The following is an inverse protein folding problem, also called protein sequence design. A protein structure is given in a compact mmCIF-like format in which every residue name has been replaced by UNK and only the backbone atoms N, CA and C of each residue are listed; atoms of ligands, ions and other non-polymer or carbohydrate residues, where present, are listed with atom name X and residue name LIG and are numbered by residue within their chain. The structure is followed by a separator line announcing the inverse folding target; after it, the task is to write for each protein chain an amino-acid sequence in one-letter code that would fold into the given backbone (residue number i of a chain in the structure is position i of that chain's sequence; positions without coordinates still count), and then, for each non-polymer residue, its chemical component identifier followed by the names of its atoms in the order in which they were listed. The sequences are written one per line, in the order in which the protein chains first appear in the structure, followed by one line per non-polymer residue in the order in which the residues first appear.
data_IF_738182646375
#
_entry.id   IF_738182646375
#
_cell.length_a   1.000
_cell.length_b   1.000
_cell.length_c   1.000
_cell.angle_alpha   90.00
_cell.angle_beta   90.00
_cell.angle_gamma   90.00
#
_symmetry.space_group_name_H-M   'P 1'
#
loop_
_entity.id
_entity.type
_entity.pdbx_description
1 polymer ?
#
# COMPACT_ATOMS: atom_id res chain seq x y z
N UNK A 1 -14.29 -10.98 -4.01
CA UNK A 1 -13.52 -10.98 -3.23
C UNK A 1 -13.38 -9.92 -2.48
N UNK A 2 -12.95 -8.90 -3.65
CA UNK A 2 -12.67 -7.49 -3.54
C UNK A 2 -13.88 -6.96 -3.67
N UNK A 3 -14.85 -6.57 -3.92
CA UNK A 3 -15.60 -5.70 -4.13
C UNK A 3 -16.75 -6.48 -3.08
N UNK A 4 -16.77 -7.86 -2.93
CA UNK A 4 -17.76 -7.76 -0.92
C UNK A 4 -17.21 -7.19 -0.05
N UNK A 5 -15.96 -7.71 0.16
CA UNK A 5 -14.75 -7.01 1.26
C UNK A 5 -15.65 -5.25 0.99
N UNK A 6 -14.87 -4.74 -0.38
CA UNK A 6 -15.67 -3.25 -0.32
C UNK A 6 -16.61 -2.98 0.25
N UNK A 7 -17.86 -3.31 0.63
CA UNK A 7 -19.29 -3.44 0.98
C UNK A 7 -19.28 -3.70 1.96
N UNK A 8 -18.51 -4.47 3.04
CA UNK A 8 -18.70 -4.32 4.51
C UNK A 8 -17.30 -3.62 5.02
N UNK A 9 -16.22 -3.53 4.68
CA UNK A 9 -14.91 -2.31 5.22
C UNK A 9 -14.90 -1.53 5.07
N UNK A 10 -14.50 -0.41 5.95
CA UNK A 10 -14.61 1.00 5.82
C UNK A 10 -13.06 1.53 5.03
N UNK A 11 -12.03 0.44 5.42
CA UNK A 11 -10.60 0.37 4.61
C UNK A 11 -10.15 -0.89 3.62
N UNK A 12 -9.69 -0.76 2.64
CA UNK A 12 -9.22 -1.95 2.49
C UNK A 12 -7.69 -2.12 2.13
N UNK A 13 -6.95 -2.72 2.27
CA UNK A 13 -5.40 -2.37 1.91
C UNK A 13 -4.73 -3.66 0.82
N UNK A 14 -4.60 -3.65 0.25
CA UNK A 14 -3.17 -4.40 -0.48
C UNK A 14 -1.77 -4.23 -0.47
N UNK A 15 -1.11 -4.66 0.02
CA UNK A 15 0.03 -4.50 0.31
C UNK A 15 1.25 -4.51 -0.80
N UNK A 16 2.14 -3.92 -1.51
CA UNK A 16 3.04 -3.48 -2.22
C UNK A 16 4.07 -4.94 -2.05
N UNK A 17 4.52 -4.23 -0.86
CA UNK A 17 5.79 -5.23 0.14
C UNK A 17 7.06 -4.63 0.00
N UNK A 18 7.35 -4.86 -1.52
CA UNK A 18 8.97 -4.48 -1.86
C UNK A 18 8.37 -3.26 -3.02
N UNK A 19 9.43 -2.44 -2.79
CA UNK A 19 9.16 -1.18 -3.83
C UNK A 19 9.41 -1.23 -5.56
N UNK A 20 10.68 -2.42 -5.51
CA UNK A 20 10.98 -2.66 -6.91
C UNK A 20 10.90 -3.75 -7.18
N UNK A 21 9.89 -4.23 -8.61
CA UNK A 21 9.68 -5.20 -9.04
C UNK A 21 10.78 -6.63 -9.15
N UNK A 22 12.18 -6.09 -9.33
CA UNK A 22 12.77 -7.01 -9.77
C UNK A 22 13.44 -7.56 -8.39
N UNK A 23 13.41 -6.92 -6.97
CA UNK A 23 13.39 -7.22 -5.66
C UNK A 23 12.19 -7.87 -4.86
N UNK A 24 11.40 -7.81 -5.34
CA UNK A 24 9.79 -8.63 -5.49
C UNK A 24 10.11 -10.19 -5.67
N UNK A 25 10.50 -10.34 -6.94
CA UNK A 25 10.56 -11.37 -7.59
C UNK A 25 11.51 -12.30 -6.90
N UNK A 26 12.76 -11.84 -6.32
CA UNK A 26 13.86 -12.37 -5.79
C UNK A 26 13.45 -13.22 -4.61
N UNK A 27 12.58 -12.49 -3.79
CA UNK A 27 12.16 -12.52 -2.47
C UNK A 27 10.50 -13.55 -2.64
N UNK A 28 9.89 -13.30 -4.12
CA UNK A 28 8.72 -13.80 -3.94
C UNK A 28 8.67 -14.35 -5.52
N UNK A 29 9.04 -15.20 -6.42
CA UNK A 29 9.48 -15.29 -7.48
C UNK A 29 7.58 -15.91 -8.48
N UNK A 30 6.75 -15.99 -7.49
CA UNK A 30 5.27 -15.74 -8.23
C UNK A 30 4.77 -14.73 -8.06
N UNK A 31 5.41 -13.47 -7.33
CA UNK A 31 4.53 -11.91 -7.40
C UNK A 31 5.08 -11.35 -8.14
N UNK A 32 4.19 -10.18 -8.76
CA UNK A 32 4.58 -9.04 -9.72
C UNK A 32 3.95 -8.11 -8.95
N UNK A 33 3.87 -6.29 -9.51
CA UNK A 33 3.60 -5.76 -9.03
C UNK A 33 2.22 -5.42 -9.53
N UNK A 34 2.06 -6.14 -10.74
CA UNK A 34 0.87 -6.31 -11.30
C UNK A 34 -0.11 -6.64 -10.55
N UNK A 35 -0.26 -7.84 -10.41
CA UNK A 35 -1.10 -8.31 -9.11
C UNK A 35 -1.27 -7.88 -7.90
N UNK A 36 -0.54 -6.65 -7.65
CA UNK A 36 -0.68 -5.90 -6.49
C UNK A 36 -1.68 -4.43 -6.92
N UNK A 37 -1.05 -4.23 -7.74
CA UNK A 37 -1.58 -2.87 -8.14
C UNK A 37 -3.13 -3.11 -9.15
N UNK A 38 -3.22 -4.19 -9.79
CA UNK A 38 -4.79 -4.04 -10.53
C UNK A 38 -5.74 -4.04 -9.67
N UNK A 39 -5.43 -5.05 -8.33
CA UNK A 39 -6.60 -5.33 -7.14
C UNK A 39 -6.44 -3.43 -6.76
N UNK A 40 -5.73 -3.00 -6.70
CA UNK A 40 -5.42 -1.31 -6.38
C UNK A 40 -6.17 -0.37 -6.87
N UNK A 41 -6.19 -0.65 -8.53
CA UNK A 41 -7.05 0.08 -9.40
C UNK A 41 -8.53 -0.13 -9.32
N UNK A 42 -8.68 -1.25 -8.82
CA UNK A 42 -9.82 -1.81 -8.94
C UNK A 42 -10.78 -1.58 -7.69
N UNK A 43 -10.11 -1.33 -6.61
CA UNK A 43 -10.55 -0.56 -5.23
C UNK A 43 -10.38 1.14 -5.63
N UNK A 44 -9.74 1.61 -6.48
CA UNK A 44 -9.99 2.64 -6.20
C UNK A 44 -11.29 3.41 -7.54
N UNK A 45 -11.58 2.52 -8.69
CA UNK A 45 -12.38 2.79 -9.23
C UNK A 45 -13.75 2.28 -8.29
N UNK A 46 -13.85 1.21 -7.49
CA UNK A 46 -15.16 1.02 -6.60
C UNK A 46 -15.57 2.01 -5.93
N UNK A 47 -14.52 2.80 -4.86
CA UNK A 47 -14.50 4.14 -3.83
C UNK A 47 -15.27 5.51 -4.79
N UNK A 48 -14.54 5.46 -6.31
CA UNK A 48 -14.76 6.73 -7.31
C UNK A 48 -16.23 6.24 -7.03
N UNK A 49 -16.74 5.45 -7.77
CA UNK A 49 -18.07 4.97 -8.26
C UNK A 49 -19.17 5.15 -7.00
N UNK A 50 -18.63 4.62 -6.06
CA UNK A 50 -19.99 4.54 -4.72
C UNK A 50 -19.60 5.83 -4.11
N UNK A 51 -18.85 6.82 -4.53
CA UNK A 51 -19.00 8.18 -3.67
C UNK A 51 -19.63 9.05 -4.99
N UNK A 52 -19.57 8.72 -6.37
CA UNK A 52 -20.74 9.53 -7.21
C UNK A 52 -22.07 9.12 -6.89
N UNK A 53 -22.33 7.55 -7.38
CA UNK A 53 -23.73 7.45 -7.14
C UNK A 53 -24.13 7.66 -5.58
N UNK A 54 -23.56 7.77 -4.38
CA UNK A 54 -24.10 8.47 -3.49
C UNK A 54 -24.31 9.89 -3.28
N UNK A 55 -23.83 10.62 -4.37
CA UNK A 55 -24.47 11.87 -4.52
C UNK A 55 -25.52 12.43 -5.42
N UNK A 56 -25.99 10.95 -6.21
CA UNK A 56 -26.72 11.00 -6.56
C UNK A 56 -28.19 10.20 -5.74
N UNK A 57 -28.08 9.23 -5.09
CA UNK A 57 -28.60 8.82 -4.10
C UNK A 57 -28.29 8.47 -2.93
N UNK A 58 -29.23 8.87 -1.79
CA UNK A 58 -28.83 8.99 -0.51
C UNK A 58 -28.51 7.52 -0.06
N UNK A 59 -29.04 6.42 -0.46
CA UNK A 59 -29.21 5.43 0.27
C UNK A 59 -28.36 4.18 -0.99
N UNK A 60 -27.59 4.68 -1.22
CA UNK A 60 -26.21 4.23 -2.90
C UNK A 60 -25.75 2.99 -1.36
N UNK A 61 -25.32 1.97 -1.96
CA UNK A 61 -24.50 1.17 -0.80
C UNK A 61 -22.68 2.28 -0.69
N UNK A 62 -22.11 1.90 0.19
CA UNK A 62 -20.47 2.52 0.26
C UNK A 62 -19.77 1.60 0.39
N UNK A 63 -18.71 2.04 -0.55
CA UNK A 63 -17.48 0.90 -0.92
C UNK A 63 -16.52 1.51 -0.27
N UNK A 64 -15.67 1.01 0.74
CA UNK A 64 -14.57 1.18 1.02
C UNK A 64 -14.37 2.27 1.27
N UNK A 65 -15.35 3.52 2.25
CA UNK A 65 -15.67 4.83 2.37
C UNK A 65 -14.20 5.14 3.02
N UNK A 66 -13.36 4.58 3.74
CA UNK A 66 -12.43 5.58 4.28
C UNK A 66 -11.18 5.90 3.03
N UNK A 67 -11.58 4.29 2.22
CA UNK A 67 -10.28 4.37 1.20
C UNK A 67 -9.32 3.05 1.34
N UNK A 68 -8.54 3.61 0.61
CA UNK A 68 -7.06 2.13 0.78
C UNK A 68 -5.93 2.45 1.64
N UNK A 69 -5.03 1.38 1.62
CA UNK A 69 -3.90 1.91 2.52
C UNK A 69 -2.99 0.44 1.37
N UNK A 70 -1.72 0.64 1.79
CA UNK A 70 -1.05 -0.28 1.54
C UNK A 70 0.34 -0.09 2.71
N UNK A 71 1.56 -1.15 2.51
CA UNK A 71 2.32 -1.25 2.88
C UNK A 71 3.57 -1.66 2.40
N UNK A 72 4.84 -1.35 2.86
CA UNK A 72 6.04 -1.60 2.23
C UNK A 72 7.07 -2.25 3.45
N UNK A 73 7.77 -3.07 2.93
CA UNK A 73 8.96 -4.04 3.40
C UNK A 73 10.23 -3.34 3.39
N UNK A 74 10.88 -2.73 4.18
CA UNK A 74 11.89 -1.93 4.49
C UNK A 74 13.14 -2.90 5.20
N UNK A 75 14.17 -2.60 4.43
CA UNK A 75 15.60 -4.03 5.27
C UNK A 75 15.57 -5.05 4.38
N UNK A 76 14.44 -5.70 4.06
CA UNK A 76 14.55 -6.72 3.11
C UNK A 76 15.45 -7.28 2.02
N UNK A 77 15.48 -5.80 1.28
CA UNK A 77 16.02 -5.53 0.04
C UNK A 77 17.36 -4.32 -0.20
N UNK A 78 18.11 -4.08 -1.41
CA UNK A 78 18.72 -2.71 -1.33
C UNK A 78 18.10 -1.85 -1.99
N UNK A 79 16.86 -1.68 -1.77
CA UNK A 79 16.49 -0.03 -1.72
C UNK A 79 16.70 0.42 -1.59
N UNK A 80 16.81 2.03 -1.85
CA UNK A 80 17.50 3.03 -0.92
C UNK A 80 15.99 4.05 -0.37
N UNK A 81 16.27 4.89 0.53
CA UNK A 81 15.31 5.71 1.37
C UNK A 81 14.81 6.52 -0.25
N UNK A 82 15.13 6.95 -0.65
CA UNK A 82 14.88 7.61 -1.80
C UNK A 82 13.89 6.79 -2.73
N UNK A 83 14.50 5.33 -3.49
CA UNK A 83 13.32 4.88 -3.78
C UNK A 83 11.86 4.82 -2.90
N UNK A 84 11.85 4.40 -2.12
CA UNK A 84 10.72 3.63 -0.95
C UNK A 84 10.16 5.44 -0.75
N UNK A 85 10.75 6.33 -0.66
CA UNK A 85 10.16 7.84 -0.34
C UNK A 85 9.09 8.41 -1.66
N UNK A 86 9.80 7.80 -3.58
CA UNK A 86 9.29 8.18 -4.63
C UNK A 86 8.27 7.41 -4.68
N UNK A 87 8.34 5.92 -4.51
CA UNK A 87 7.52 5.17 -4.68
C UNK A 87 5.84 5.43 -3.48
N UNK A 88 6.41 5.97 -2.29
CA UNK A 88 5.18 6.40 -1.32
C UNK A 88 4.50 7.81 -1.93
N UNK A 89 5.22 8.65 -2.76
CA UNK A 89 4.86 9.97 -3.07
C UNK A 89 3.45 9.09 -4.43
N UNK A 90 4.08 8.81 -5.21
CA UNK A 90 3.69 8.68 -6.39
C UNK A 90 2.51 7.67 -5.88
N UNK A 91 2.05 7.20 -4.83
CA UNK A 91 0.89 5.82 -4.60
C UNK A 91 0.53 7.02 -3.89
N UNK A 92 0.64 7.97 -2.90
CA UNK A 92 -0.39 9.02 -2.08
C UNK A 92 -1.03 10.26 -3.36
N UNK A 93 -0.41 9.78 -4.65
CA UNK A 93 -1.15 10.83 -5.61
C UNK A 93 -2.25 10.39 -5.89
N UNK A 94 -2.74 8.84 -5.82
CA UNK A 94 -3.53 8.21 -5.96
C UNK A 94 -4.79 8.60 -5.51
N UNK A 95 -6.10 9.26 -5.75
CA UNK A 95 -7.20 9.84 -4.98
C UNK A 95 -7.70 8.97 -3.71
N UNK A 96 -7.72 7.78 -4.03
CA UNK A 96 -7.90 6.96 -3.04
C UNK A 96 -7.43 6.31 -1.98
N UNK A 97 -5.76 6.27 -2.00
CA UNK A 97 -4.69 6.04 -1.30
C UNK A 97 -4.78 7.15 -0.09
N UNK A 98 -4.89 6.70 0.93
CA UNK A 98 -5.25 7.37 2.31
C UNK A 98 -3.88 7.18 3.21
N UNK A 99 -3.43 5.90 3.44
CA UNK A 99 -1.80 5.40 4.23
C UNK A 99 -1.35 4.56 3.40
N UNK A 100 0.34 4.89 3.45
CA UNK A 100 1.28 3.83 3.46
C UNK A 100 2.46 3.50 4.23
N UNK A 101 2.41 2.22 4.94
CA UNK A 101 2.55 2.07 5.81
C UNK A 101 3.80 0.93 5.55
N UNK A 102 4.75 1.19 6.53
CA UNK A 102 6.24 0.53 6.38
C UNK A 102 6.29 -0.34 7.77
N UNK A 103 6.98 -1.18 7.22
CA UNK A 103 7.49 -2.44 7.96
C UNK A 103 9.15 -3.24 8.02
N UNK A 104 9.53 -3.22 9.48
CA UNK A 104 10.91 -3.36 9.07
C UNK A 104 11.51 -4.83 9.30
N UNK A 105 12.00 -5.30 8.80
CA UNK A 105 12.55 -7.32 8.94
C UNK A 105 14.22 -7.07 9.56
N UNK A 106 13.61 -7.77 10.69
CA UNK A 106 14.94 -7.85 11.46
C UNK A 106 15.71 -9.47 11.18
N UNK A 107 16.22 -9.26 10.23
CA UNK A 107 17.10 -10.91 10.14
C UNK A 107 18.50 -10.99 11.05
N UNK A 108 18.96 -10.39 12.16
CA UNK A 108 19.84 -10.26 13.25
C UNK A 108 20.17 -8.83 13.02
N UNK A 109 21.13 -8.93 14.53
CA UNK A 109 21.65 -7.33 14.84
C UNK A 109 21.79 -6.37 14.03
N UNK A 110 23.30 -7.45 13.04
CA UNK A 110 23.03 -6.01 11.85
C UNK A 110 22.33 -4.96 11.58
N UNK A 111 20.56 -6.06 10.82
CA UNK A 111 19.75 -5.22 10.50
C UNK A 111 19.03 -4.88 11.46
N UNK A 112 19.00 -4.72 12.59
CA UNK A 112 18.39 -4.45 14.06
C UNK A 112 18.97 -2.90 14.15
N UNK A 113 20.45 -2.83 13.99
CA UNK A 113 20.72 -1.21 13.86
C UNK A 113 20.37 -0.46 12.89
N UNK A 114 20.50 -1.15 11.58
CA UNK A 114 20.12 -0.57 10.77
C UNK A 114 18.40 0.08 10.67
N UNK A 115 17.48 -0.84 10.65
CA UNK A 115 16.21 -0.80 11.08
C UNK A 115 15.62 0.24 12.33
N UNK A 116 16.86 0.18 12.96
CA UNK A 116 16.55 1.60 14.38
C UNK A 116 16.80 2.72 13.57
N UNK A 117 18.13 2.82 12.90
CA UNK A 117 18.15 4.16 12.16
C UNK A 117 17.13 4.69 11.33
N UNK A 118 16.93 3.75 10.57
CA UNK A 118 15.91 3.73 9.14
C UNK A 118 14.35 4.70 10.39
N UNK A 119 13.63 3.75 11.13
CA UNK A 119 12.88 3.93 11.73
C UNK A 119 12.89 5.42 12.36
N UNK A 120 13.93 5.97 13.00
CA UNK A 120 14.19 6.91 13.94
C UNK A 120 14.09 8.14 12.43
N UNK A 121 14.66 7.90 11.09
CA UNK A 121 14.81 8.83 10.22
C UNK A 121 13.50 8.71 9.37
N UNK A 122 12.37 7.95 9.45
CA UNK A 122 11.22 7.57 8.73
C UNK A 122 10.14 8.41 9.42
N UNK A 123 9.98 7.67 11.24
CA UNK A 123 8.83 8.05 11.89
C UNK A 123 9.53 9.13 12.62
N UNK A 124 9.99 9.64 13.09
CA UNK A 124 10.56 10.71 14.16
C UNK A 124 11.11 11.98 13.78
N UNK A 125 11.56 12.03 12.24
CA UNK A 125 11.64 13.77 11.79
C UNK A 125 9.99 14.32 11.56
#
# INVERSE_FOLDING_TARGET
LVNEAGLYADRLSVNVEIPKEENLRLLAPEKDHESVFAPMRYIQQGVLESAEERRKYRYAPRFAPAGQSTQMIVGATAETDKDILFLSSALYQRPTMRRVYYSGIYLGEHVRQASAGFETAAFGA
#
